data_IF_939048468901
#
_entry.id   IF_939048468901
#
_cell.length_a   1.000
_cell.length_b   1.000
_cell.length_c   1.000
_cell.angle_alpha   90.00
_cell.angle_beta   90.00
_cell.angle_gamma   90.00
#
_symmetry.space_group_name_H-M   'P 1'
#
loop_
_entity.id
_entity.type
_entity.pdbx_description
1 polymer ?
#
# COMPACT_ATOMS: atom_id res chain seq x y z
N UNK A 1 11.05 -30.35 10.33
CA UNK A 1 10.62 -31.16 8.98
C UNK A 1 9.04 -30.19 8.15
N UNK A 2 9.57 -30.18 6.89
CA UNK A 2 8.10 -28.82 7.01
C UNK A 2 6.93 -30.44 5.75
N UNK A 3 6.78 -31.65 6.61
CA UNK A 3 6.14 -32.58 5.93
C UNK A 3 5.13 -32.74 6.14
N UNK A 4 3.99 -32.52 5.07
CA UNK A 4 2.59 -32.16 5.28
C UNK A 4 2.23 -31.02 5.70
N UNK A 5 3.02 -30.11 5.50
CA UNK A 5 2.72 -28.42 5.23
C UNK A 5 2.16 -28.10 3.39
N UNK A 6 1.12 -27.45 3.72
CA UNK A 6 0.79 -26.67 2.76
C UNK A 6 1.27 -25.68 2.03
N UNK A 7 1.35 -25.20 0.89
CA UNK A 7 1.89 -23.61 0.00
C UNK A 7 0.97 -23.13 -0.78
N UNK A 8 0.54 -21.90 -0.64
CA UNK A 8 -0.33 -21.46 -1.86
C UNK A 8 0.84 -20.62 -2.64
N UNK A 9 0.21 -20.16 -4.24
CA UNK A 9 0.63 -20.30 -5.43
C UNK A 9 -0.05 -19.33 -6.05
N UNK A 10 0.50 -17.72 -6.00
CA UNK A 10 -0.55 -17.26 -6.80
C UNK A 10 0.28 -16.52 -7.76
N UNK A 11 -0.11 -15.70 -9.21
CA UNK A 11 0.50 -14.76 -9.64
C UNK A 11 -0.73 -13.54 -10.21
N UNK A 12 -0.12 -13.04 -11.56
CA UNK A 12 -0.41 -11.45 -11.64
C UNK A 12 -1.14 -11.70 -12.98
N UNK A 13 -1.49 -10.69 -14.02
CA UNK A 13 -1.79 -11.05 -15.09
C UNK A 13 -0.28 -10.33 -16.42
N UNK A 14 1.06 -10.72 -15.92
CA UNK A 14 2.13 -10.10 -16.25
C UNK A 14 2.60 -11.33 -17.48
N UNK A 15 3.21 -10.88 -18.39
CA UNK A 15 3.98 -12.01 -19.04
C UNK A 15 4.71 -12.51 -18.07
N UNK A 16 4.06 -14.09 -18.43
CA UNK A 16 5.11 -15.30 -18.09
C UNK A 16 5.16 -15.22 -16.61
N UNK A 17 4.04 -14.61 -15.46
CA UNK A 17 3.67 -14.92 -14.15
C UNK A 17 2.72 -16.36 -13.82
N UNK A 18 1.84 -16.58 -15.12
CA UNK A 18 1.44 -18.18 -14.73
C UNK A 18 3.26 -19.41 -15.18
N UNK A 19 3.50 -19.06 -15.94
CA UNK A 19 4.49 -19.86 -16.48
C UNK A 19 5.44 -20.00 -15.06
N UNK A 20 5.78 -18.78 -14.33
CA UNK A 20 6.86 -18.79 -12.95
C UNK A 20 5.81 -19.00 -11.99
N UNK A 21 5.09 -18.98 -12.03
CA UNK A 21 3.67 -19.20 -10.51
C UNK A 21 3.95 -21.33 -10.72
N UNK A 22 3.79 -21.67 -12.06
CA UNK A 22 3.87 -22.71 -12.17
C UNK A 22 4.78 -23.72 -11.62
N UNK A 23 6.35 -22.98 -12.43
CA UNK A 23 7.38 -23.68 -11.94
C UNK A 23 7.69 -23.80 -10.55
N UNK A 24 7.08 -22.48 -9.87
CA UNK A 24 7.03 -22.25 -8.60
C UNK A 24 6.50 -23.74 -7.66
N UNK A 25 5.31 -23.88 -8.16
CA UNK A 25 4.52 -24.82 -7.50
C UNK A 25 4.94 -26.50 -8.07
N UNK A 26 5.46 -26.15 -9.58
CA UNK A 26 6.18 -27.92 -9.44
C UNK A 26 7.61 -28.41 -8.48
N UNK A 27 8.00 -27.01 -8.30
CA UNK A 27 9.20 -27.38 -7.88
C UNK A 27 8.87 -27.63 -5.92
N UNK A 28 8.00 -27.04 -5.39
CA UNK A 28 7.23 -27.23 -4.07
C UNK A 28 6.42 -28.48 -3.84
N UNK A 29 5.84 -29.03 -5.06
CA UNK A 29 5.29 -30.19 -5.41
C UNK A 29 6.58 -31.27 -5.12
N UNK A 30 7.86 -31.30 -5.58
CA UNK A 30 8.81 -32.03 -5.85
C UNK A 30 9.62 -32.67 -4.45
N UNK A 31 9.64 -31.36 -3.17
CA UNK A 31 9.82 -31.52 -1.90
C UNK A 31 8.81 -32.00 -1.19
N UNK A 32 7.89 -32.04 -1.80
CA UNK A 32 6.58 -33.14 -1.11
C UNK A 32 5.71 -32.06 -0.42
N UNK A 33 5.50 -30.51 -0.35
CA UNK A 33 4.42 -30.38 0.24
C UNK A 33 2.97 -30.37 -1.02
N UNK A 34 2.34 -30.25 -0.21
CA UNK A 34 0.79 -30.07 -1.01
C UNK A 34 0.45 -28.66 -1.31
N UNK A 35 0.20 -27.92 -2.68
CA UNK A 35 0.22 -27.14 -3.23
C UNK A 35 -0.57 -27.14 -3.51
N UNK A 36 -1.75 -25.41 -3.35
CA UNK A 36 -2.65 -24.96 -3.76
C UNK A 36 -2.48 -23.95 -4.30
N UNK A 37 -2.44 -23.97 -6.11
CA UNK A 37 -2.23 -22.91 -7.28
C UNK A 37 -3.41 -22.45 -7.67
N UNK A 38 -3.46 -20.87 -7.44
CA UNK A 38 -4.78 -20.01 -8.68
C UNK A 38 -4.35 -20.59 -10.22
N UNK A 39 -5.89 -20.90 -10.48
CA UNK A 39 -5.00 -21.34 -11.79
C UNK A 39 -5.86 -19.82 -13.19
N UNK A 40 -5.86 -18.96 -12.13
CA UNK A 40 -6.48 -17.90 -12.76
C UNK A 40 -4.96 -16.28 -11.92
N UNK A 41 -5.05 -15.60 -12.59
CA UNK A 41 -4.61 -14.29 -12.17
C UNK A 41 -5.13 -13.65 -10.93
N UNK A 42 -4.78 -13.54 -9.99
CA UNK A 42 -5.03 -13.15 -8.83
C UNK A 42 -4.30 -12.04 -7.95
N UNK A 43 -5.70 -10.87 -7.36
CA UNK A 43 -4.68 -10.13 -6.21
C UNK A 43 -3.92 -10.32 -5.49
N UNK A 44 -2.55 -9.70 -5.03
CA UNK A 44 -1.77 -10.38 -3.99
C UNK A 44 -2.27 -10.48 -2.34
N UNK A 45 -3.20 -9.08 -1.97
CA UNK A 45 -3.86 -9.96 -0.88
C UNK A 45 -5.05 -11.19 -0.84
N UNK A 46 -5.03 -11.36 -1.89
CA UNK A 46 -6.11 -13.39 -1.99
C UNK A 46 -5.11 -14.17 -1.52
N UNK A 47 -3.88 -13.95 -2.17
CA UNK A 47 -2.66 -14.74 -1.45
C UNK A 47 -2.86 -14.74 0.13
N UNK A 48 -2.18 -13.32 0.14
CA UNK A 48 -1.83 -13.31 1.64
C UNK A 48 -3.12 -13.72 2.57
N UNK A 49 -4.37 -13.59 2.39
CA UNK A 49 -5.39 -13.92 2.85
C UNK A 49 -5.12 -15.50 2.95
N UNK A 50 -4.77 -16.15 1.82
CA UNK A 50 -5.63 -17.52 1.75
C UNK A 50 -4.52 -18.65 2.54
N UNK A 51 -2.96 -18.00 2.60
CA UNK A 51 -2.22 -18.15 3.13
C UNK A 51 -2.88 -18.17 4.77
N UNK A 52 -3.37 -17.13 4.89
CA UNK A 52 -3.58 -17.10 6.61
C UNK A 52 -4.96 -17.82 6.82
N UNK A 53 -5.65 -17.80 6.09
CA UNK A 53 -6.92 -18.99 5.81
C UNK A 53 -7.09 -19.99 6.20
N UNK A 54 -5.96 -20.69 5.58
CA UNK A 54 -5.81 -22.14 4.92
C UNK A 54 -5.08 -22.62 6.24
N UNK A 55 -3.58 -21.55 7.30
CA UNK A 55 -2.83 -22.38 7.98
C UNK A 55 -1.63 -22.41 6.86
N UNK A 56 -1.75 -22.04 5.70
CA UNK A 56 -0.18 -22.47 4.91
C UNK A 56 0.81 -22.07 5.30
N UNK A 57 1.87 -23.00 5.46
CA UNK A 57 3.35 -22.91 5.72
C UNK A 57 4.03 -21.61 5.01
N UNK A 58 3.48 -21.36 3.79
CA UNK A 58 3.91 -20.39 2.58
C UNK A 58 2.78 -20.13 2.16
N UNK A 59 3.52 -19.13 1.32
CA UNK A 59 2.45 -18.41 0.02
C UNK A 59 3.75 -17.70 -0.76
N UNK A 60 3.43 -17.72 -2.33
CA UNK A 60 3.74 -16.70 -3.14
C UNK A 60 3.17 -16.45 -3.77
N UNK A 61 3.39 -14.80 -4.10
CA UNK A 61 2.80 -13.98 -5.96
C UNK A 61 4.01 -13.77 -6.16
N UNK A 62 3.81 -14.23 -7.64
CA UNK A 62 4.35 -13.68 -8.98
C UNK A 62 3.81 -12.46 -9.08
N UNK A 63 4.21 -11.84 -8.90
CA UNK A 63 4.04 -10.03 -9.63
C UNK A 63 4.95 -8.72 -9.22
N UNK A 64 5.19 -8.06 -10.26
CA UNK A 64 6.17 -6.74 -9.99
C UNK A 64 5.22 -5.25 -9.57
N UNK A 65 4.29 -5.64 -8.93
CA UNK A 65 2.82 -4.54 -8.60
C UNK A 65 3.25 -3.56 -9.67
N UNK A 66 3.09 -2.23 -9.62
CA UNK A 66 3.08 -1.32 -10.77
C UNK A 66 4.58 -0.91 -10.99
N UNK A 67 5.14 -2.04 -11.46
CA UNK A 67 6.70 -1.88 -12.25
C UNK A 67 6.05 -1.99 -13.15
N UNK A 68 6.82 -1.25 -14.54
CA UNK A 68 7.09 -1.36 -15.93
C UNK A 68 6.72 -2.99 -16.46
N UNK A 69 5.96 -2.86 -17.49
CA UNK A 69 5.25 -4.47 -18.26
C UNK A 69 6.73 -5.42 -18.65
N UNK A 70 7.82 -4.77 -18.44
CA UNK A 70 8.74 -5.84 -18.61
C UNK A 70 8.82 -6.60 -17.39
N UNK A 71 8.75 -5.90 -16.16
CA UNK A 71 9.60 -6.50 -14.94
C UNK A 71 8.69 -7.59 -14.44
N UNK A 72 9.25 -8.62 -13.59
CA UNK A 72 8.38 -9.52 -12.40
C UNK A 72 8.95 -9.59 -11.32
N UNK A 73 8.46 -10.43 -10.62
CA UNK A 73 8.75 -10.42 -9.24
C UNK A 73 8.46 -11.43 -8.50
N UNK A 74 8.60 -11.75 -7.40
CA UNK A 74 8.46 -12.76 -6.13
C UNK A 74 8.15 -12.55 -5.16
N UNK A 75 7.00 -12.08 -4.38
CA UNK A 75 6.20 -11.85 -3.31
C UNK A 75 6.63 -13.19 -2.19
N UNK A 76 6.97 -13.41 -1.00
CA UNK A 76 7.12 -14.56 -0.23
C UNK A 76 6.68 -14.12 1.27
N UNK A 77 5.56 -15.07 1.27
CA UNK A 77 4.76 -14.99 2.22
C UNK A 77 4.28 -15.53 3.46
N UNK A 78 5.52 -15.88 5.10
CA UNK A 78 4.86 -17.06 5.78
C UNK A 78 3.71 -17.08 6.54
N UNK A 79 3.76 -18.30 7.52
CA UNK A 79 2.49 -18.24 7.81
C UNK A 79 1.88 -16.98 8.55
N UNK A 80 0.54 -17.31 8.89
CA UNK A 80 -0.25 -15.73 9.32
C UNK A 80 -1.07 -15.06 7.94
N UNK A 81 -0.16 -15.03 6.26
CA UNK A 81 -0.01 -14.26 5.71
C UNK A 81 1.00 -12.69 5.48
N UNK A 82 2.26 -13.06 6.43
CA UNK A 82 2.89 -12.31 6.32
C UNK A 82 4.09 -12.71 5.44
N UNK A 83 4.51 -10.97 4.89
CA UNK A 83 6.09 -11.24 3.87
C UNK A 83 6.60 -11.53 4.84
N UNK A 84 8.13 -12.02 3.97
CA UNK A 84 9.23 -12.56 5.19
C UNK A 84 10.24 -10.95 5.54
N UNK A 85 10.83 -11.28 6.74
CA UNK A 85 11.58 -10.16 6.50
C UNK A 85 12.91 -10.91 7.10
N UNK A 86 14.07 -10.20 7.36
CA UNK A 86 15.45 -10.32 7.76
C UNK A 86 15.25 -11.20 9.57
N UNK A 87 15.95 -12.30 9.55
CA UNK A 87 17.34 -12.74 9.07
C UNK A 87 16.76 -13.79 7.40
N UNK A 88 15.09 -14.02 7.49
CA UNK A 88 14.49 -14.94 6.60
C UNK A 88 15.17 -14.75 5.34
N UNK A 89 15.16 -13.51 4.90
CA UNK A 89 15.34 -13.06 3.25
C UNK A 89 16.87 -13.37 2.69
N UNK A 90 17.58 -13.33 4.00
CA UNK A 90 18.93 -13.78 3.40
C UNK A 90 19.03 -14.93 4.00
N UNK A 91 18.62 -15.57 4.33
CA UNK A 91 18.57 -17.27 4.46
C UNK A 91 18.15 -17.69 3.32
N UNK A 92 17.12 -17.10 2.74
CA UNK A 92 16.75 -17.47 1.55
C UNK A 92 17.61 -17.14 0.41
N UNK A 93 18.10 -15.70 0.38
CA UNK A 93 19.10 -15.18 -0.34
C UNK A 93 20.34 -16.23 -0.72
N UNK A 94 20.65 -16.82 0.37
CA UNK A 94 21.86 -17.37 0.37
C UNK A 94 21.87 -19.19 -0.04
N UNK A 95 20.61 -19.38 0.40
CA UNK A 95 19.67 -20.68 -0.49
C UNK A 95 19.95 -20.58 -1.89
N UNK A 96 19.53 -19.45 -2.40
CA UNK A 96 19.42 -19.36 -3.90
C UNK A 96 20.50 -19.71 -4.47
N UNK A 97 21.57 -18.78 -3.56
CA UNK A 97 22.51 -19.01 -4.24
C UNK A 97 23.61 -20.46 -4.10
N UNK A 98 23.33 -20.90 -3.81
CA UNK A 98 23.54 -22.14 -3.35
C UNK A 98 22.91 -23.40 -4.24
N UNK A 99 22.40 -22.50 -4.33
CA UNK A 99 20.99 -23.98 -5.36
C UNK A 99 21.39 -24.29 -6.67
N UNK A 100 21.80 -25.57 -7.32
CA UNK A 100 22.16 -26.09 -8.58
C UNK A 100 21.76 -25.05 -9.90
N UNK A 101 21.63 -25.28 -11.29
CA UNK A 101 21.43 -25.09 -11.84
C UNK A 101 19.68 -25.08 -12.22
N UNK A 102 18.94 -23.84 -12.89
CA UNK A 102 17.76 -24.14 -12.68
C UNK A 102 16.67 -25.39 -13.70
N UNK A 103 17.49 -26.36 -14.51
CA UNK A 103 17.50 -27.15 -14.99
C UNK A 103 17.53 -28.73 -14.84
N UNK A 104 18.29 -28.82 -13.29
CA UNK A 104 19.07 -29.52 -12.73
C UNK A 104 17.84 -29.33 -11.12
N UNK A 105 17.18 -28.66 -10.80
CA UNK A 105 15.97 -28.55 -9.97
C UNK A 105 15.21 -29.52 -10.25
N UNK A 106 14.67 -30.61 -9.35
CA UNK A 106 13.41 -31.82 -9.25
C UNK A 106 12.01 -30.87 -9.53
N UNK A 107 11.14 -31.22 -10.31
CA UNK A 107 10.00 -30.38 -10.59
C UNK A 107 9.01 -32.20 -10.42
N UNK A 108 7.74 -32.28 -9.84
CA UNK A 108 6.75 -32.77 -10.11
C UNK A 108 5.59 -32.11 -10.87
N UNK A 109 5.10 -32.52 -12.19
CA UNK A 109 4.26 -32.09 -12.72
C UNK A 109 3.07 -32.22 -11.70
N UNK A 110 2.00 -31.10 -11.79
CA UNK A 110 1.01 -31.08 -10.92
C UNK A 110 -0.03 -31.82 -11.60
N UNK A 111 -0.44 -32.89 -11.05
CA UNK A 111 -1.20 -33.82 -11.46
C UNK A 111 -2.67 -33.60 -11.98
N UNK A 112 -3.42 -34.20 -13.63
CA UNK A 112 -4.30 -33.82 -13.61
C UNK A 112 -5.56 -34.38 -12.97
N UNK A 113 -5.72 -35.39 -11.89
CA UNK A 113 -5.89 -36.01 -10.99
C UNK A 113 -6.38 -34.84 -9.65
N UNK A 114 -5.52 -34.06 -9.66
CA UNK A 114 -5.41 -33.16 -8.09
C UNK A 114 -5.99 -31.96 -8.71
N UNK A 115 -5.85 -31.59 -10.16
CA UNK A 115 -5.92 -30.53 -10.63
C UNK A 115 -7.59 -29.63 -10.25
N UNK A 116 -8.87 -31.03 -9.80
CA UNK A 116 -10.12 -30.46 -9.98
C UNK A 116 -9.55 -30.67 -8.04
N UNK A 117 -9.39 -31.18 -7.35
CA UNK A 117 -9.64 -30.80 -5.87
C UNK A 117 -8.50 -29.28 -5.54
N UNK A 118 -7.34 -28.82 -6.49
CA UNK A 118 -6.73 -27.42 -6.24
C UNK A 118 -7.54 -26.61 -6.56
N UNK A 119 -8.06 -27.10 -7.69
CA UNK A 119 -8.93 -25.87 -8.11
C UNK A 119 -10.33 -25.39 -7.43
N UNK A 120 -10.48 -26.29 -6.54
CA UNK A 120 -11.75 -26.20 -5.60
C UNK A 120 -11.60 -25.44 -4.04
N UNK A 121 -10.02 -26.01 -3.83
CA UNK A 121 -9.56 -24.92 -2.60
C UNK A 121 -9.31 -23.56 -3.12
N UNK A 122 -8.30 -23.60 -4.43
CA UNK A 122 -8.04 -22.32 -5.06
C UNK A 122 -9.29 -21.55 -4.97
N UNK A 123 -10.65 -21.48 -5.06
CA UNK A 123 -11.92 -21.24 -5.54
C UNK A 123 -12.75 -20.86 -4.14
N UNK A 124 -12.45 -21.46 -3.00
CA UNK A 124 -12.80 -21.53 -1.68
C UNK A 124 -12.02 -20.64 -0.95
N UNK A 125 -10.65 -20.19 -1.56
CA UNK A 125 -10.02 -19.15 -0.76
C UNK A 125 -10.40 -18.41 -1.49
N UNK A 126 -10.50 -17.64 -2.71
CA UNK A 126 -11.47 -16.45 -3.42
C UNK A 126 -12.06 -15.92 -2.88
N UNK A 127 -13.03 -16.84 -2.79
CA UNK A 127 -14.32 -17.03 -2.34
C UNK A 127 -14.59 -16.02 -1.00
N UNK A 128 -14.10 -17.01 -0.07
CA UNK A 128 -13.67 -16.44 1.50
C UNK A 128 -13.20 -14.82 1.56
N UNK A 129 -11.91 -14.84 0.60
CA UNK A 129 -11.80 -13.57 0.48
C UNK A 129 -12.14 -12.34 0.19
N UNK A 130 -13.24 -12.78 -1.02
CA UNK A 130 -13.97 -11.92 -1.90
C UNK A 130 -15.18 -11.58 -0.76
N UNK A 131 -15.88 -12.43 0.16
CA UNK A 131 -16.37 -12.29 1.27
C UNK A 131 -16.66 -11.64 2.64
N UNK A 132 -15.08 -11.66 2.86
CA UNK A 132 -13.93 -10.90 3.94
C UNK A 132 -14.40 -9.72 3.52
N UNK A 133 -13.43 -9.10 2.54
CA UNK A 133 -13.06 -7.94 2.06
C UNK A 133 -15.15 -6.84 1.93
N UNK A 134 -15.87 -7.82 1.72
CA UNK A 134 -16.94 -7.23 1.82
C UNK A 134 -17.57 -6.50 2.91
N UNK A 135 -16.87 -7.70 4.26
CA UNK A 135 -18.01 -7.21 5.50
C UNK A 135 -16.92 -5.96 6.73
N UNK A 136 -15.99 -5.30 5.69
CA UNK A 136 -15.40 -4.12 6.35
C UNK A 136 -16.44 -3.15 6.26
N UNK A 137 -17.33 -2.92 5.40
CA UNK A 137 -18.13 -1.75 5.12
C UNK A 137 -19.43 -2.04 6.41
N UNK A 138 -19.88 -0.87 6.80
CA UNK A 138 -20.39 -0.57 8.59
C UNK A 138 -21.59 0.19 8.31
N UNK A 139 -21.67 1.08 7.41
CA UNK A 139 -23.11 1.73 6.88
C UNK A 139 -23.66 0.89 5.82
N UNK A 140 -25.12 1.36 5.82
CA UNK A 140 -25.61 0.72 4.52
C UNK A 140 -26.24 1.73 3.40
N UNK A 141 -26.55 2.28 2.52
CA UNK A 141 -26.87 2.68 1.42
C UNK A 141 -26.07 2.44 -0.18
N UNK A 142 -26.09 3.42 -1.04
CA UNK A 142 -25.52 3.39 -1.93
C UNK A 142 -24.47 4.48 -2.21
N UNK A 143 -23.36 4.35 -3.40
CA UNK A 143 -22.59 4.90 -3.63
C UNK A 143 -22.43 4.81 -5.04
N UNK A 144 -22.14 5.98 -6.34
CA UNK A 144 -21.82 6.00 -7.21
C UNK A 144 -20.04 5.75 -7.87
N UNK A 145 -19.77 5.12 -7.98
CA UNK A 145 -18.32 4.99 -8.00
C UNK A 145 -17.72 4.61 -9.80
N UNK A 146 -16.68 5.36 -9.81
CA UNK A 146 -15.91 5.20 -11.48
C UNK A 146 -14.69 4.09 -10.56
N UNK A 147 -14.50 3.20 -11.11
CA UNK A 147 -12.94 2.47 -10.87
C UNK A 147 -12.31 1.92 -11.98
N UNK A 148 -11.00 1.85 -12.17
CA UNK A 148 -10.08 1.19 -12.99
C UNK A 148 -9.45 0.41 -12.14
N UNK A 149 -8.69 -0.70 -12.49
CA UNK A 149 -8.02 -1.51 -11.93
C UNK A 149 -6.55 -1.26 -12.77
N UNK A 150 -6.45 -0.29 -13.81
CA UNK A 150 -5.23 -0.06 -14.60
C UNK A 150 -4.82 -1.30 -15.16
N UNK A 151 -5.71 -2.00 -15.78
CA UNK A 151 -5.08 -3.31 -16.76
C UNK A 151 -4.47 -4.65 -16.02
N UNK A 152 -4.82 -3.79 -14.07
CA UNK A 152 -4.42 -5.07 -13.72
C UNK A 152 -5.66 -6.63 -13.05
N UNK A 153 -5.08 -7.38 -12.12
CA UNK A 153 -6.07 -8.22 -11.76
C UNK A 153 -7.33 -8.37 -10.88
N UNK A 154 -7.52 -6.75 -10.83
CA UNK A 154 -8.40 -6.62 -9.43
C UNK A 154 -9.84 -6.07 -10.05
N UNK A 155 -9.85 -5.82 -10.80
CA UNK A 155 -11.31 -5.67 -11.93
C UNK A 155 -12.03 -6.54 -11.30
N UNK A 156 -12.65 -7.11 -11.52
CA UNK A 156 -13.69 -8.33 -11.12
C UNK A 156 -13.69 -8.68 -9.42
N UNK A 157 -12.62 -8.65 -9.19
CA UNK A 157 -12.41 -9.00 -7.29
C UNK A 157 -13.46 -7.49 -6.34
N UNK A 158 -13.09 -6.77 -7.08
CA UNK A 158 -13.27 -5.40 -6.77
C UNK A 158 -14.87 -5.32 -7.15
N UNK A 159 -15.22 -5.39 -8.30
CA UNK A 159 -17.11 -5.57 -8.28
C UNK A 159 -17.53 -6.38 -7.53
N UNK A 160 -16.96 -8.33 -7.18
CA UNK A 160 -17.41 -8.48 -6.59
C UNK A 160 -17.86 -8.35 -5.24
N UNK A 161 -16.46 -7.61 -4.67
CA UNK A 161 -16.78 -6.84 -3.34
C UNK A 161 -17.47 -5.91 -3.04
N UNK A 162 -17.84 -5.10 -3.85
CA UNK A 162 -18.01 -3.78 -3.84
C UNK A 162 -19.92 -4.40 -3.68
N UNK A 163 -20.51 -5.28 -4.45
CA UNK A 163 -21.53 -5.89 -4.97
C UNK A 163 -22.16 -6.49 -3.76
N UNK A 164 -21.38 -7.66 -3.05
CA UNK A 164 -21.29 -8.08 -2.14
C UNK A 164 -21.61 -6.99 -0.89
N UNK A 165 -20.65 -6.16 -1.15
CA UNK A 165 -21.14 -4.99 0.49
C UNK A 165 -22.27 -3.78 0.05
N UNK A 166 -22.93 -3.66 -1.17
CA UNK A 166 -24.25 -3.56 -1.40
C UNK A 166 -23.82 -2.37 -2.10
N UNK A 167 -22.83 -2.01 -2.61
CA UNK A 167 -22.24 -0.88 -3.82
C UNK A 167 -22.87 -1.60 -5.38
N UNK A 168 -23.82 -1.33 -5.64
CA UNK A 168 -24.16 -1.74 -6.92
C UNK A 168 -23.88 -1.04 -8.42
N UNK A 169 -23.95 0.19 -7.77
CA UNK A 169 -23.68 1.53 -9.30
C UNK A 169 -22.10 2.01 -9.18
N UNK A 170 -21.62 0.63 -9.85
CA UNK A 170 -20.16 1.01 -10.24
C UNK A 170 -19.81 1.11 -11.48
N UNK A 171 -19.20 2.20 -12.46
CA UNK A 171 -18.64 2.24 -13.74
C UNK A 171 -17.47 1.92 -13.58
N UNK A 172 -16.96 1.25 -14.65
CA UNK A 172 -15.72 0.92 -15.17
C UNK A 172 -15.07 2.07 -16.23
N UNK A 173 -14.21 1.63 -16.06
CA UNK A 173 -12.99 2.50 -17.54
C UNK A 173 -12.93 1.01 -18.14
N UNK A 174 -13.73 1.00 -19.56
CA UNK A 174 -13.59 -0.28 -20.17
C UNK A 174 -12.27 -0.28 -20.92
N UNK A 175 -11.44 0.68 -21.26
CA UNK A 175 -10.54 0.08 -22.00
C UNK A 175 -9.65 0.06 -21.17
N UNK A 176 -9.32 0.13 -19.70
CA UNK A 176 -8.16 -0.58 -18.99
C UNK A 176 -8.80 -1.71 -17.80
N UNK A 177 -9.91 -2.33 -18.14
CA UNK A 177 -10.89 -3.32 -17.24
C UNK A 177 -10.13 -4.19 -17.34
N UNK A 178 -9.73 -4.77 -18.40
CA UNK A 178 -8.67 -6.09 -18.25
C UNK A 178 -8.01 -5.92 -18.33
N UNK A 179 -7.48 -7.68 -17.95
CA UNK A 179 -5.94 -7.49 -17.52
C UNK A 179 -5.51 -7.88 -18.92
N UNK A 180 -4.32 -6.70 -19.10
CA UNK A 180 -3.37 -6.45 -20.41
C UNK A 180 -2.10 -6.34 -19.71
N UNK A 181 -1.17 -7.13 -19.78
CA UNK A 181 0.63 -7.15 -19.47
C UNK A 181 1.23 -6.28 -20.18
N UNK A 182 0.30 -5.18 -21.36
CA UNK A 182 1.49 -4.53 -21.51
C UNK A 182 0.94 -3.32 -21.01
N UNK A 183 -0.17 -2.67 -20.14
CA UNK A 183 -0.91 -1.74 -20.05
C UNK A 183 -1.00 -0.81 -21.02
N UNK A 184 -1.68 -0.78 -22.61
CA UNK A 184 -1.23 -0.35 -23.43
C UNK A 184 -1.98 1.41 -23.30
N UNK A 185 -2.96 1.69 -22.41
CA UNK A 185 -3.07 3.30 -21.67
C UNK A 185 -2.19 4.07 -21.08
N UNK A 186 -0.86 3.29 -20.36
CA UNK A 186 -0.48 4.34 -19.45
C UNK A 186 0.96 3.47 -19.66
N UNK A 187 2.06 4.86 -19.54
CA UNK A 187 3.27 4.38 -19.35
C UNK A 187 3.34 3.64 -18.22
N UNK A 188 3.58 3.72 -16.99
CA UNK A 188 3.72 3.12 -15.83
C UNK A 188 2.39 2.33 -15.48
N UNK A 189 1.82 1.40 -14.69
CA UNK A 189 0.23 1.12 -14.09
C UNK A 189 0.81 1.21 -12.75
N UNK A 190 1.14 2.84 -12.47
CA UNK A 190 0.86 2.88 -11.48
C UNK A 190 -0.33 4.43 -11.38
N UNK A 191 -1.42 4.41 -10.41
CA UNK A 191 -2.27 5.12 -9.93
C UNK A 191 -1.59 6.46 -9.37
N UNK A 192 -0.43 6.78 -8.60
CA UNK A 192 0.36 7.79 -8.42
C UNK A 192 0.93 8.43 -9.70
N UNK A 193 1.51 7.96 -10.86
CA UNK A 193 1.81 8.48 -11.98
C UNK A 193 1.22 9.71 -12.70
N UNK A 194 1.75 10.86 -13.40
CA UNK A 194 0.61 11.85 -14.07
C UNK A 194 0.24 11.09 -15.26
N UNK A 195 -1.24 10.93 -15.40
CA UNK A 195 -1.81 10.51 -16.47
C UNK A 195 -2.14 9.09 -16.28
N UNK A 196 -1.68 8.51 -15.17
CA UNK A 196 -2.51 6.89 -15.12
C UNK A 196 -3.93 6.83 -14.60
N UNK A 197 -4.47 8.06 -13.95
CA UNK A 197 -5.72 8.30 -13.42
C UNK A 197 -6.43 8.84 -14.62
N UNK A 198 -6.55 9.71 -15.68
CA UNK A 198 -7.26 10.51 -16.16
C UNK A 198 -8.55 10.40 -17.10
N UNK A 199 -8.39 8.39 -17.17
CA UNK A 199 -9.96 8.11 -18.15
C UNK A 199 -10.60 7.79 -16.93
N UNK A 200 -9.71 7.41 -15.42
CA UNK A 200 -10.87 7.21 -14.67
C UNK A 200 -11.80 8.44 -14.30
N UNK A 201 -10.85 10.01 -14.23
CA UNK A 201 -11.09 11.20 -13.61
C UNK A 201 -12.33 12.01 -14.40
N UNK A 202 -12.25 11.28 -15.68
CA UNK A 202 -13.05 11.54 -17.11
C UNK A 202 -14.44 10.87 -16.84
N UNK A 203 -14.16 9.58 -16.87
CA UNK A 203 -15.83 8.80 -16.54
C UNK A 203 -16.02 9.44 -14.98
N UNK A 204 -15.50 9.24 -14.06
CA UNK A 204 -16.15 9.75 -12.86
C UNK A 204 -17.07 11.43 -12.83
N UNK A 205 -16.41 11.80 -13.96
CA UNK A 205 -17.31 13.19 -14.07
C UNK A 205 -18.64 13.32 -14.96
N UNK A 206 -18.31 12.64 -16.01
CA UNK A 206 -19.16 12.35 -16.99
C UNK A 206 -20.79 10.99 -16.20
N UNK A 207 -19.93 10.31 -15.36
CA UNK A 207 -20.94 9.63 -14.70
C UNK A 207 -21.62 10.17 -13.56
N UNK A 208 -21.63 11.44 -13.07
CA UNK A 208 -21.30 12.17 -11.80
C UNK A 208 -21.47 11.32 -10.64
N UNK A 209 -20.03 10.47 -10.43
CA UNK A 209 -19.73 9.71 -9.67
C UNK A 209 -19.40 10.22 -7.68
N UNK A 210 -19.37 9.94 -7.14
CA UNK A 210 -19.32 10.39 -5.83
C UNK A 210 -17.73 9.96 -5.30
N UNK A 211 -17.24 9.01 -5.78
CA UNK A 211 -15.71 8.50 -5.36
C UNK A 211 -15.12 7.99 -6.96
N UNK A 212 -13.42 8.04 -7.10
CA UNK A 212 -13.58 7.17 -8.01
C UNK A 212 -12.31 6.74 -7.62
N UNK A 213 -12.15 5.25 -8.19
CA UNK A 213 -11.39 4.48 -7.22
C UNK A 213 -10.11 4.00 -8.51
N UNK A 214 -9.07 4.15 -8.02
CA UNK A 214 -7.98 2.71 -9.00
C UNK A 214 -6.96 2.28 -8.05
N UNK A 215 -7.08 1.06 -8.66
CA UNK A 215 -5.65 -0.21 -8.18
C UNK A 215 -5.04 -0.41 -8.86
N UNK A 216 -3.70 -0.46 -8.32
CA UNK A 216 -2.74 -1.16 -9.05
C UNK A 216 -2.82 -2.24 -9.98
N UNK A 217 -2.16 -3.13 -10.76
CA UNK A 217 -1.64 -3.85 -11.42
C UNK A 217 -2.21 -5.59 -10.36
N UNK A 218 -1.44 -5.28 -9.42
CA UNK A 218 -1.74 -6.64 -8.26
C UNK A 218 -2.89 -6.30 -7.10
N UNK A 219 -3.47 -5.24 -7.28
CA UNK A 219 -4.52 -4.93 -6.78
C UNK A 219 -4.22 -4.37 -5.17
N UNK A 220 -2.89 -4.37 -4.33
CA UNK A 220 -2.56 -3.87 -2.94
C UNK A 220 -2.87 -2.53 -2.91
N UNK A 221 -2.80 -2.27 -3.89
CA UNK A 221 -3.18 -0.33 -3.61
C UNK A 221 -4.33 0.05 -4.10
N UNK A 222 -4.63 1.43 -3.30
CA UNK A 222 -5.27 1.79 -3.79
C UNK A 222 -5.53 3.15 -3.80
N UNK A 223 -5.95 3.69 -4.66
CA UNK A 223 -5.63 5.25 -4.94
C UNK A 223 -7.52 5.92 -4.95
N UNK A 224 -7.86 7.38 -5.33
CA UNK A 224 -9.19 7.28 -4.68
C UNK A 224 -8.53 9.17 -5.20
N UNK A 225 -9.71 9.30 -5.91
CA UNK A 225 -10.25 10.46 -6.69
C UNK A 225 -11.52 11.08 -5.72
N UNK A 226 -11.97 12.30 -5.42
CA UNK A 226 -13.04 12.91 -5.03
C UNK A 226 -13.52 14.43 -6.25
N UNK A 227 -14.26 14.89 -6.09
CA UNK A 227 -14.95 15.76 -6.36
C UNK A 227 -14.89 17.00 -6.12
N UNK A 228 -14.55 18.01 -6.69
CA UNK A 228 -14.31 19.73 -6.45
C UNK A 228 -15.14 20.60 -7.14
N UNK A 229 -15.17 21.82 -6.42
CA UNK A 229 -15.40 22.77 -7.51
C UNK A 229 -14.79 23.41 -8.99
N UNK A 230 -13.87 22.23 -8.43
CA UNK A 230 -13.46 22.88 -10.00
C UNK A 230 -13.29 21.50 -11.11
N UNK A 231 -13.89 20.50 -10.84
CA UNK A 231 -13.49 19.31 -11.28
C UNK A 231 -12.81 18.21 -9.84
N UNK A 232 -12.15 17.09 -10.26
CA UNK A 232 -11.60 16.13 -9.35
C UNK A 232 -10.32 16.22 -8.96
N UNK A 233 -10.09 15.98 -8.16
CA UNK A 233 -8.76 15.52 -7.16
C UNK A 233 -8.55 14.11 -7.11
N UNK A 234 -7.19 13.71 -7.20
CA UNK A 234 -6.63 12.15 -6.51
C UNK A 234 -6.45 12.88 -5.09
N UNK A 235 -6.68 12.25 -3.87
CA UNK A 235 -6.01 12.22 -2.75
C UNK A 235 -4.62 11.53 -2.57
N UNK A 236 -3.90 12.15 -2.16
CA UNK A 236 -2.34 11.52 -1.40
C UNK A 236 -2.67 10.33 -0.68
N UNK A 237 -2.14 9.44 -0.63
CA UNK A 237 -1.82 7.97 0.34
C UNK A 237 -1.71 8.89 1.78
N UNK A 238 -1.06 9.64 2.12
CA UNK A 238 -1.68 10.30 3.34
C UNK A 238 -2.97 11.00 3.39
N UNK A 239 -3.53 11.34 2.78
CA UNK A 239 -4.82 12.09 3.40
C UNK A 239 -6.19 10.57 3.40
N UNK A 240 -5.61 10.21 2.43
CA UNK A 240 -6.39 8.73 2.39
C UNK A 240 -6.11 7.76 3.43
N UNK A 241 -4.88 7.83 3.73
CA UNK A 241 -4.53 6.92 5.25
C UNK A 241 -5.27 8.03 6.52
N UNK A 242 -4.76 9.39 6.66
CA UNK A 242 -5.92 9.94 7.85
C UNK A 242 -7.37 10.00 8.01
N UNK A 243 -8.20 9.85 6.53
CA UNK A 243 -9.40 9.26 6.52
C UNK A 243 -10.19 8.32 6.95
N UNK A 244 -9.30 7.14 6.56
CA UNK A 244 -9.50 5.89 6.57
C UNK A 244 -9.23 5.67 8.68
N UNK A 245 -7.84 6.34 8.54
CA UNK A 245 -7.52 5.92 10.51
C UNK A 245 -8.51 6.50 11.07
N UNK A 246 -9.35 7.93 11.13
CA UNK A 246 -10.66 8.63 11.94
C UNK A 246 -11.36 7.36 11.62
N UNK A 247 -11.90 6.83 10.42
CA UNK A 247 -12.75 6.04 10.25
C UNK A 247 -12.97 5.15 11.24
N UNK A 248 -11.58 4.45 10.97
CA UNK A 248 -11.68 3.32 11.88
C UNK A 248 -11.57 3.36 13.05
N UNK A 249 -10.97 4.08 13.67
CA UNK A 249 -10.66 4.20 14.95
C UNK A 249 -12.13 4.63 16.02
N UNK A 250 -12.88 5.81 15.46
CA UNK A 250 -13.91 5.88 15.31
C UNK A 250 -15.11 4.95 15.86
N UNK A 251 -14.69 3.75 15.07
CA UNK A 251 -15.47 2.30 15.03
C UNK A 251 -14.67 1.55 15.84
N UNK A 252 -13.39 1.60 16.34
CA UNK A 252 -12.84 0.47 17.36
C UNK A 252 -13.05 0.46 18.85
N UNK A 253 -13.46 -0.40 19.17
CA UNK A 253 -13.66 -0.01 20.84
C UNK A 253 -12.69 -0.88 21.63
N UNK A 254 -12.24 0.03 22.23
CA UNK A 254 -11.26 -0.69 23.68
C UNK A 254 -9.87 0.59 23.37
N UNK A 255 -8.86 0.56 24.71
CA UNK A 255 -7.34 0.97 24.75
C UNK A 255 -6.54 0.28 23.68
N UNK A 256 -6.84 -0.90 23.23
CA UNK A 256 -5.71 -2.20 22.54
C UNK A 256 -5.52 -1.74 21.06
N UNK A 257 -6.57 -0.85 20.85
CA UNK A 257 -6.16 -0.54 18.99
C UNK A 257 -4.78 -0.02 18.71
N UNK A 258 -4.02 -0.81 18.07
CA UNK A 258 -3.05 -0.06 17.36
C UNK A 258 -3.37 0.10 16.27
N UNK A 259 -2.50 1.66 15.56
CA UNK A 259 -2.33 1.96 13.90
C UNK A 259 -1.22 2.13 14.32
N UNK A 260 -0.69 1.77 12.46
CA UNK A 260 0.66 2.08 12.16
C UNK A 260 0.78 2.61 11.30
N UNK A 261 2.07 3.41 11.17
CA UNK A 261 2.39 4.31 9.39
C UNK A 261 4.40 4.26 9.65
N UNK A 262 4.62 4.24 7.63
CA UNK A 262 5.81 4.13 7.85
C UNK A 262 6.94 5.52 8.41
N UNK A 263 8.01 5.27 8.65
CA UNK A 263 8.82 6.65 8.86
C UNK A 263 8.83 7.43 8.20
N UNK A 264 8.36 7.42 6.72
CA UNK A 264 7.96 8.19 5.39
C UNK A 264 6.78 8.88 5.36
N UNK A 265 5.82 8.49 6.28
CA UNK A 265 4.40 8.56 5.87
C UNK A 265 4.34 9.72 7.07
N UNK A 266 3.39 10.39 7.06
CA UNK A 266 2.49 11.84 7.50
C UNK A 266 2.84 11.11 8.93
N UNK A 267 2.82 12.30 9.65
CA UNK A 267 2.67 12.50 11.28
C UNK A 267 1.17 11.99 11.92
N UNK A 268 0.41 12.85 10.94
CA UNK A 268 -1.15 13.11 11.20
C UNK A 268 -1.82 12.03 12.00
N UNK A 269 -1.51 10.59 11.52
CA UNK A 269 -2.48 9.12 11.83
C UNK A 269 -1.67 9.34 13.24
N UNK A 270 -0.51 9.97 14.14
CA UNK A 270 -0.50 9.74 15.67
C UNK A 270 -1.00 10.80 16.75
N UNK A 271 -1.46 12.28 15.82
CA UNK A 271 -2.18 12.76 16.37
C UNK A 271 -4.19 12.71 16.72
N UNK A 272 -4.28 11.51 15.49
CA UNK A 272 -5.55 11.19 15.09
C UNK A 272 -5.46 9.86 16.14
N UNK A 273 -4.65 9.13 16.18
CA UNK A 273 -4.21 7.95 17.41
C UNK A 273 -5.11 8.44 18.87
N UNK A 274 -3.77 9.48 19.03
CA UNK A 274 -3.51 10.14 20.39
C UNK A 274 -5.24 10.76 21.02
N UNK A 275 -5.82 11.14 19.96
CA UNK A 275 -7.20 11.65 20.02
C UNK A 275 -8.35 10.46 20.37
N UNK A 276 -7.93 8.85 19.88
CA UNK A 276 -9.31 8.21 19.80
C UNK A 276 -8.28 6.96 20.88
N UNK A 277 -7.81 7.53 21.42
CA UNK A 277 -7.32 7.04 22.85
C UNK A 277 -6.21 5.53 22.47
N UNK A 278 -6.10 5.53 21.22
CA UNK A 278 -4.73 4.29 20.61
C UNK A 278 -3.71 4.27 20.34
N UNK A 279 -2.75 3.71 20.02
CA UNK A 279 -1.37 3.52 20.38
C UNK A 279 -0.84 3.73 18.58
N UNK A 280 -0.04 4.70 18.19
CA UNK A 280 0.51 4.77 16.94
C UNK A 280 1.63 4.05 17.36
N UNK A 281 2.22 3.52 15.91
CA UNK A 281 3.69 2.73 15.54
C UNK A 281 3.96 3.54 14.48
N UNK A 282 5.57 3.88 14.39
CA UNK A 282 6.24 4.18 13.33
C UNK A 282 7.05 3.29 12.85
N UNK A 283 7.09 2.38 11.76
CA UNK A 283 7.94 1.82 11.36
C UNK A 283 8.99 2.29 10.66
N UNK A 284 9.80 1.18 9.79
CA UNK A 284 10.11 1.06 8.53
C UNK A 284 9.24 1.21 7.08
N UNK A 285 9.86 1.67 6.38
CA UNK A 285 9.61 1.53 5.05
C UNK A 285 8.80 0.16 4.60
N UNK A 286 7.86 -0.28 3.97
CA UNK A 286 7.49 -1.64 2.99
C UNK A 286 6.57 -2.39 4.71
N UNK A 287 5.51 -2.53 3.75
CA UNK A 287 4.24 -2.75 4.63
C UNK A 287 4.82 -4.48 5.35
N UNK A 288 5.56 -5.33 5.00
CA UNK A 288 6.34 -6.11 5.94
C UNK A 288 6.42 -6.08 7.48
N UNK A 289 6.83 -4.52 7.74
CA UNK A 289 6.87 -3.80 8.75
C UNK A 289 5.84 -3.53 9.66
N UNK A 290 5.01 -2.75 8.49
CA UNK A 290 3.21 -2.53 9.12
C UNK A 290 2.29 -3.38 9.83
N UNK A 291 2.56 -4.77 9.44
CA UNK A 291 1.73 -5.99 8.98
C UNK A 291 2.47 -6.67 10.58
N UNK A 292 3.31 -5.96 11.32
CA UNK A 292 4.16 -6.68 12.55
C UNK A 292 4.22 -5.32 13.39
N UNK A 293 3.24 -4.59 13.41
CA UNK A 293 3.05 -3.28 14.20
C UNK A 293 2.85 -3.59 15.83
N UNK A 294 2.04 -4.30 16.11
CA UNK A 294 1.37 -4.76 17.38
C UNK A 294 2.66 -6.35 18.01
N UNK A 295 3.43 -7.10 17.13
CA UNK A 295 3.86 -8.30 17.25
C UNK A 295 4.85 -7.81 19.05
N UNK A 296 4.97 -6.93 19.75
CA UNK A 296 5.85 -6.94 20.80
C UNK A 296 4.82 -5.77 21.72
N UNK A 297 3.93 -5.79 21.55
CA UNK A 297 2.67 -4.98 22.56
C UNK A 297 1.80 -5.80 23.06
N UNK A 298 2.22 -6.00 24.31
CA UNK A 298 1.16 -6.96 25.57
C UNK A 298 -0.54 -6.30 25.03
N UNK A 299 -1.51 -7.35 24.90
CA UNK A 299 -2.60 -6.84 24.66
C UNK A 299 -3.30 -6.04 23.83
N UNK A 300 -2.17 -5.59 22.53
CA UNK A 300 -2.57 -4.79 21.86
C UNK A 300 -2.90 -5.44 20.03
N UNK A 301 -3.61 -4.93 19.11
CA UNK A 301 -4.29 -5.53 18.38
C UNK A 301 -3.93 -4.71 17.22
N UNK A 302 -3.76 -4.42 16.24
CA UNK A 302 -3.33 -4.04 14.68
C UNK A 302 -4.96 -4.14 14.62
N UNK A 303 -5.07 -2.37 14.47
CA UNK A 303 -6.67 -2.51 13.31
C UNK A 303 -6.56 -1.90 12.13
N UNK A 304 -5.62 -0.78 12.12
CA UNK A 304 -5.38 -0.25 10.92
C UNK A 304 -3.60 0.31 10.30
N UNK A 305 -3.34 -0.16 9.25
CA UNK A 305 -1.87 0.45 8.98
C UNK A 305 -1.80 0.95 7.02
N UNK A 306 -1.26 1.92 7.51
CA UNK A 306 -0.98 2.28 5.73
C UNK A 306 0.71 2.93 5.71
N UNK A 307 1.03 2.64 4.27
CA UNK A 307 2.24 3.75 3.42
C UNK A 307 1.79 4.74 2.59
N UNK A 308 2.34 5.65 2.63
CA UNK A 308 1.39 7.13 2.21
C UNK A 308 2.01 6.93 -0.14
N UNK A 309 2.56 5.69 -0.30
CA UNK A 309 2.01 5.02 -1.45
C UNK A 309 1.31 4.48 -1.74
N UNK A 310 -0.14 5.02 -1.38
CA UNK A 310 -1.34 4.48 -1.48
C UNK A 310 -1.58 3.10 -0.91
N UNK A 311 -1.11 2.68 -0.43
CA UNK A 311 -1.14 1.12 0.57
C UNK A 311 -1.71 1.15 1.38
N UNK A 312 -2.67 0.35 2.36
CA UNK A 312 -3.83 0.36 3.22
C UNK A 312 -3.80 -1.13 3.41
N UNK A 313 -3.97 -0.96 5.19
CA UNK A 313 -4.33 -2.51 5.61
C UNK A 313 -5.53 -2.63 6.66
N UNK A 314 -6.80 -2.18 5.95
CA UNK A 314 -8.09 -2.07 6.71
C UNK A 314 -8.45 -2.89 7.49
N UNK A 315 -8.19 -4.33 7.40
CA UNK A 315 -8.71 -5.48 8.05
C UNK A 315 -7.29 -6.43 8.58
N UNK A 316 -6.46 -5.94 9.40
CA UNK A 316 -5.40 -6.80 9.46
C UNK A 316 -5.75 -8.18 10.34
N UNK A 317 -6.99 -8.56 10.39
CA UNK A 317 -7.73 -10.11 11.08
C UNK A 317 -7.25 -10.59 9.86
N UNK A 318 -8.05 -10.46 8.85
CA UNK A 318 -7.89 -10.77 7.53
C UNK A 318 -6.91 -11.44 6.56
N UNK A 319 -6.43 -10.08 6.51
CA UNK A 319 -5.03 -9.91 5.13
C UNK A 319 -3.90 -9.05 6.21
N UNK A 320 -2.98 -9.51 6.24
CA UNK A 320 -1.24 -8.71 7.15
C UNK A 320 -0.59 -8.29 5.80
N UNK A 321 -1.23 -7.85 4.83
CA UNK A 321 -0.28 -6.58 4.29
C UNK A 321 -1.52 -5.91 3.38
N UNK A 322 -1.32 -4.96 1.93
CA UNK A 322 -1.93 -3.86 1.73
C UNK A 322 -3.28 -4.90 0.63
N UNK A 323 -4.24 -4.44 0.99
CA UNK A 323 -5.27 -4.61 0.50
C UNK A 323 -6.18 -3.21 -0.11
N UNK A 324 -5.76 -3.18 -1.81
CA UNK A 324 -6.33 -2.37 -2.36
C UNK A 324 -8.09 -2.33 -2.42
N UNK A 325 -8.76 -3.53 -2.38
CA UNK A 325 -9.99 -4.26 -2.40
C UNK A 325 -11.17 -3.57 -1.27
N UNK A 326 -10.50 -4.56 -0.57
CA UNK A 326 -11.03 -3.83 1.29
C UNK A 326 -10.97 -2.78 1.36
N UNK A 327 -9.92 -1.39 1.07
CA UNK A 327 -9.53 -0.44 1.36
C UNK A 327 -10.64 0.32 0.20
N UNK A 328 -11.02 -0.26 -0.65
CA UNK A 328 -12.12 0.78 -1.45
C UNK A 328 -13.11 0.58 -1.17
N UNK A 329 -13.90 -0.76 -0.70
CA UNK A 329 -14.84 -0.79 0.26
C UNK A 329 -15.20 -0.31 0.79
N UNK A 330 -14.47 0.06 2.04
CA UNK A 330 -14.22 0.80 3.29
C UNK A 330 -14.27 2.47 2.82
N UNK A 331 -13.46 3.01 1.76
CA UNK A 331 -13.41 4.19 1.21
C UNK A 331 -15.00 4.64 0.89
N UNK A 332 -15.54 3.89 0.03
CA UNK A 332 -17.07 4.03 -0.45
C UNK A 332 -18.41 3.88 0.62
N UNK A 333 -18.12 3.38 2.06
CA UNK A 333 -18.72 3.59 2.83
C UNK A 333 -18.65 4.39 3.91
N UNK A 334 -17.27 5.07 3.99
CA UNK A 334 -16.98 6.49 4.62
C UNK A 334 -17.73 7.53 3.07
N UNK A 335 -17.81 8.06 2.22
CA UNK A 335 -18.23 8.17 1.69
C UNK A 335 -19.99 8.35 2.00
N UNK A 336 -20.35 7.46 2.24
CA UNK A 336 -21.86 7.16 2.07
C UNK A 336 -22.03 7.70 3.78
N UNK A 337 -21.15 7.10 4.76
CA UNK A 337 -21.36 7.93 6.44
C UNK A 337 -21.14 8.81 6.71
N UNK A 338 -20.29 9.95 5.46
CA UNK A 338 -20.04 11.47 5.16
C UNK A 338 -21.57 12.10 4.69
N UNK A 339 -21.92 11.43 3.70
CA UNK A 339 -23.05 12.33 2.53
C UNK A 339 -24.29 12.09 3.96
N UNK A 340 -24.02 11.37 4.58
CA UNK A 340 -25.59 11.39 5.63
C UNK A 340 -25.58 12.21 6.44
N UNK A 341 -24.29 12.71 6.81
CA UNK A 341 -24.39 14.06 7.65
C UNK A 341 -24.17 15.34 6.53
N UNK A 342 -24.52 15.09 5.61
CA UNK A 342 -24.27 16.47 4.79
C UNK A 342 -22.77 16.43 4.63
N UNK A 343 -21.70 15.93 4.60
CA UNK A 343 -20.24 16.19 4.61
C UNK A 343 -19.55 15.50 3.38
N UNK A 344 -18.79 15.68 2.90
CA UNK A 344 -17.47 15.45 1.61
C UNK A 344 -16.51 15.17 2.68
N UNK A 345 -15.55 13.93 1.76
CA UNK A 345 -14.51 13.73 2.23
C UNK A 345 -13.26 14.69 1.99
N UNK A 346 -13.25 16.24 1.52
CA UNK A 346 -12.52 17.11 1.83
C UNK A 346 -13.31 17.85 3.18
N UNK A 347 -14.79 17.65 3.59
CA UNK A 347 -14.70 18.37 4.65
C UNK A 347 -14.43 17.69 5.70
N UNK A 348 -13.98 16.54 5.61
CA UNK A 348 -13.61 15.34 6.85
C UNK A 348 -11.89 15.81 6.68
N UNK A 349 -11.24 16.29 5.67
CA UNK A 349 -10.00 16.61 5.62
C UNK A 349 -9.97 17.91 6.49
N UNK A 350 -10.39 19.02 5.97
CA UNK A 350 -10.53 20.30 6.81
C UNK A 350 -10.81 20.27 8.05
N UNK A 351 -11.58 19.31 8.99
CA UNK A 351 -11.81 18.66 10.17
C UNK A 351 -10.64 18.29 10.80
N UNK A 352 -10.08 17.54 9.87
CA UNK A 352 -8.62 16.91 10.56
C UNK A 352 -7.60 18.13 10.57
N UNK A 353 -7.44 18.86 9.51
CA UNK A 353 -6.35 19.82 9.77
C UNK A 353 -7.04 20.96 10.80
N UNK A 354 -8.47 21.02 11.14
CA UNK A 354 -8.47 22.24 12.31
C UNK A 354 -8.44 21.78 13.40
N UNK A 355 -8.06 20.43 13.66
CA UNK A 355 -8.09 19.60 15.36
C UNK A 355 -6.34 19.55 15.28
N UNK A 356 -5.47 19.04 14.58
CA UNK A 356 -4.29 18.60 14.20
C UNK A 356 -3.40 19.28 13.35
N UNK A 357 -3.67 20.46 13.05
CA UNK A 357 -3.08 21.25 11.90
C UNK A 357 -3.28 20.66 10.57
N UNK A 358 -3.03 21.99 9.70
CA UNK A 358 -2.81 21.64 8.03
C UNK A 358 -1.39 20.88 8.06
N UNK A 359 -1.19 19.74 7.90
CA UNK A 359 -0.37 18.75 7.51
C UNK A 359 -0.11 19.18 5.43
N UNK A 360 0.98 19.11 4.57
CA UNK A 360 1.56 19.36 3.68
C UNK A 360 2.49 18.08 3.63
N UNK A 361 2.45 17.20 2.47
CA UNK A 361 3.51 15.91 2.26
C UNK A 361 3.71 16.08 0.88
N UNK A 362 4.86 16.00 0.66
CA UNK A 362 5.13 16.15 -0.92
C UNK A 362 6.54 14.67 -0.79
N UNK A 363 7.18 14.48 -2.00
CA UNK A 363 8.59 13.83 -2.25
C UNK A 363 9.27 14.36 -3.29
N UNK A 364 10.67 14.47 -3.15
CA UNK A 364 11.65 14.52 -4.14
C UNK A 364 12.04 13.76 -4.23
N UNK A 365 12.34 13.14 -5.48
CA UNK A 365 13.14 12.11 -6.45
C UNK A 365 14.42 12.49 -6.65
N UNK A 366 15.45 12.52 -6.69
CA UNK A 366 16.96 12.85 -7.52
C UNK A 366 17.32 11.13 -7.87
N UNK A 367 17.66 11.03 -8.85
CA UNK A 367 18.40 10.12 -9.73
C UNK A 367 19.34 10.50 -9.86
N UNK A 368 20.68 9.22 -9.83
CA UNK A 368 21.53 9.38 -9.71
C UNK A 368 22.58 8.13 -10.67
N UNK A 369 23.83 8.51 -11.12
CA UNK A 369 24.07 7.10 -12.44
C UNK A 369 23.97 5.83 -11.46
N UNK A 370 24.80 5.81 -10.23
CA UNK A 370 25.10 4.54 -9.70
C UNK A 370 24.51 4.78 -8.53
N UNK A 371 23.71 3.28 -7.72
CA UNK A 371 23.84 3.28 -6.08
C UNK A 371 24.93 3.93 -5.30
N UNK A 372 26.32 3.24 -5.90
CA UNK A 372 27.53 3.77 -4.89
C UNK A 372 27.14 6.05 -4.71
N UNK A 373 26.62 6.30 -5.81
CA UNK A 373 26.62 7.51 -6.12
C UNK A 373 25.59 8.20 -5.13
N UNK A 374 24.13 7.22 -5.04
CA UNK A 374 22.97 7.82 -3.42
C UNK A 374 24.08 7.80 -2.98
N UNK A 375 24.27 6.63 -2.14
CA UNK A 375 25.70 6.38 -1.13
C UNK A 375 26.60 6.97 -0.55
N UNK A 376 27.42 7.82 -1.58
CA UNK A 376 28.59 9.14 -1.60
C UNK A 376 27.33 10.46 -0.76
N UNK A 377 25.97 10.49 -1.56
CA UNK A 377 25.09 11.77 -0.98
C UNK A 377 24.79 11.71 0.81
N UNK A 378 24.28 10.15 0.69
CA UNK A 378 24.50 10.28 2.08
C UNK A 378 24.91 10.09 3.06
N UNK A 379 26.00 9.98 3.15
CA UNK A 379 27.87 10.27 3.48
C UNK A 379 27.78 11.44 3.65
N UNK A 380 27.69 12.10 2.78
CA UNK A 380 28.06 13.74 3.23
C UNK A 380 26.98 14.28 4.20
N UNK A 381 25.47 13.83 3.60
CA UNK A 381 24.48 14.27 4.51
C UNK A 381 24.95 13.92 5.92
N UNK A 382 25.34 13.13 6.43
CA UNK A 382 25.72 12.58 7.66
C UNK A 382 26.67 13.53 8.48
N UNK A 383 27.89 13.66 7.27
CA UNK A 383 29.75 14.27 7.71
C UNK A 383 28.93 15.78 7.71
N UNK A 384 28.08 16.40 7.63
CA UNK A 384 27.81 17.64 7.04
C UNK A 384 26.32 18.07 7.01
N UNK A 385 25.64 17.81 7.69
CA UNK A 385 23.69 17.98 8.04
C UNK A 385 23.32 19.71 7.65
N UNK A 386 22.65 20.36 7.17
CA UNK A 386 22.40 21.25 7.38
C UNK A 386 21.30 21.55 8.23
N UNK A 387 21.93 22.51 8.84
CA UNK A 387 21.75 23.72 10.36
C UNK A 387 20.17 24.13 10.12
N UNK A 388 20.28 24.81 8.99
CA UNK A 388 18.51 25.10 9.05
C UNK A 388 18.55 25.05 7.27
N UNK A 389 16.66 24.80 7.72
CA UNK A 389 15.82 24.58 6.46
C UNK A 389 14.59 25.07 6.60
N UNK A 390 14.18 26.03 5.59
CA UNK A 390 13.23 26.94 5.14
C UNK A 390 12.95 28.12 6.40
N UNK A 391 14.11 28.47 7.17
CA UNK A 391 14.38 29.76 8.37
C UNK A 391 14.34 28.51 9.59
N UNK A 392 14.19 27.24 9.67
CA UNK A 392 14.10 26.44 10.57
C UNK A 392 15.19 25.70 11.25
N UNK A 393 15.65 26.16 12.55
CA UNK A 393 17.24 25.47 13.22
C UNK A 393 16.54 23.73 12.78
N UNK A 394 17.79 23.17 12.49
CA UNK A 394 17.48 21.62 12.33
C UNK A 394 17.84 20.94 13.13
N UNK A 395 17.66 19.94 13.35
CA UNK A 395 18.09 18.67 14.34
C UNK A 395 18.21 17.26 13.16
N UNK A 396 19.12 16.44 13.41
CA UNK A 396 19.71 15.23 12.34
C UNK A 396 19.40 14.80 13.53
N UNK A 397 18.83 13.20 12.88
CA UNK A 397 18.44 11.84 13.38
C UNK A 397 18.98 11.22 12.35
N UNK A 398 20.18 9.95 12.43
CA UNK A 398 20.45 9.22 11.69
C UNK A 398 19.49 7.59 12.31
N UNK A 399 19.48 6.70 11.07
CA UNK A 399 18.21 5.99 11.33
C UNK A 399 18.98 4.60 10.81
N UNK A 400 20.81 4.87 10.98
CA UNK A 400 21.84 3.50 10.36
C UNK A 400 21.82 2.40 10.94
N UNK A 401 21.26 2.72 12.50
CA UNK A 401 21.28 1.29 13.15
C UNK A 401 19.76 0.38 12.72
N UNK A 402 18.93 0.86 12.18
CA UNK A 402 17.77 0.14 11.57
C UNK A 402 17.50 0.10 10.02
N UNK A 403 17.98 1.35 9.36
CA UNK A 403 18.03 1.35 8.45
C UNK A 403 19.01 2.53 7.57
N UNK A 404 18.99 2.58 6.16
CA UNK A 404 19.61 4.19 5.88
C UNK A 404 18.96 5.17 5.76
N UNK A 405 18.58 5.54 6.64
CA UNK A 405 17.95 6.99 6.28
C UNK A 405 17.99 8.16 6.96
N UNK A 406 17.97 9.42 7.12
CA UNK A 406 18.40 10.66 7.94
C UNK A 406 16.84 10.93 7.67
N UNK A 407 16.66 11.49 8.79
CA UNK A 407 15.78 12.14 9.38
C UNK A 407 15.87 13.72 9.39
N UNK A 408 15.65 14.92 9.10
CA UNK A 408 16.06 16.21 9.36
C UNK A 408 14.75 16.84 9.38
N UNK A 409 14.70 17.84 11.43
CA UNK A 409 13.61 17.98 11.56
C UNK A 409 13.82 19.41 12.02
N UNK A 410 12.23 20.15 12.68
CA UNK A 410 12.50 21.87 13.04
C UNK A 410 11.33 22.33 12.85
N UNK A 411 11.29 22.77 14.09
CA UNK A 411 9.89 23.28 14.48
C UNK A 411 9.84 24.94 14.65
N UNK A 412 9.13 25.79 14.85
CA UNK A 412 8.31 26.92 16.07
C UNK A 412 7.45 26.91 16.74
N UNK A 413 6.62 27.45 17.00
CA UNK A 413 5.19 27.66 18.13
C UNK A 413 4.13 27.42 17.44
N UNK A 414 4.36 27.94 15.81
CA UNK A 414 2.93 27.67 15.31
C UNK A 414 3.49 26.54 13.88
N UNK A 415 4.42 26.30 13.30
CA UNK A 415 4.74 25.36 12.49
C UNK A 415 5.73 24.28 12.69
N UNK A 416 6.11 23.15 12.04
CA UNK A 416 7.44 22.23 11.74
C UNK A 416 7.38 22.13 10.48
N UNK A 417 8.62 21.09 10.42
CA UNK A 417 9.02 20.65 8.91
C UNK A 417 9.62 19.70 9.58
N UNK A 418 9.93 18.60 8.29
CA UNK A 418 10.35 16.95 8.54
C UNK A 418 10.55 16.97 7.20
N UNK A 419 11.93 16.48 7.17
CA UNK A 419 12.59 15.66 5.68
C UNK A 419 13.18 14.45 5.93
N UNK A 420 12.47 13.08 5.63
CA UNK A 420 13.30 11.98 5.74
C UNK A 420 14.11 11.79 4.32
N UNK A 421 15.28 11.61 4.18
CA UNK A 421 15.85 11.08 3.41
C UNK A 421 16.59 9.76 2.75
N UNK A 422 16.71 8.89 2.39
CA UNK A 422 16.66 7.85 2.18
C UNK A 422 17.01 7.07 0.23
N UNK A 423 18.07 6.03 0.24
CA UNK A 423 18.48 5.65 -1.18
C UNK A 423 17.47 4.47 -1.05
N UNK A 424 16.66 4.13 -2.21
CA UNK A 424 15.98 3.14 -3.27
C UNK A 424 16.74 2.43 -2.89
N UNK A 425 15.99 1.28 -2.52
CA UNK A 425 16.84 -0.58 -2.37
C UNK A 425 17.14 -0.84 -3.88
N UNK A 426 16.27 -0.32 -4.75
CA UNK A 426 15.80 -1.07 -5.69
C UNK A 426 16.52 -0.12 -7.23
N UNK A 427 16.84 0.92 -7.34
CA UNK A 427 17.22 1.55 -8.03
C UNK A 427 18.15 3.11 -7.74
N UNK A 428 19.18 3.36 -8.51
CA UNK A 428 19.94 3.99 -8.11
C UNK A 428 19.38 5.81 -7.69
N UNK A 429 18.52 5.69 -7.48
CA UNK A 429 17.85 7.27 -6.77
C UNK A 429 17.67 7.88 -5.29
N UNK A 430 17.65 9.11 -4.76
CA UNK A 430 17.75 9.26 -3.42
C UNK A 430 16.31 10.12 -3.64
N UNK A 431 15.60 9.61 -2.44
CA UNK A 431 14.33 10.33 -1.77
C UNK A 431 13.95 10.67 -0.87
N UNK A 432 13.62 11.88 -0.73
CA UNK A 432 13.15 13.20 0.02
C UNK A 432 11.64 12.97 0.68
N UNK A 433 11.24 12.83 1.65
CA UNK A 433 9.50 12.32 1.61
C UNK A 433 10.07 14.16 2.74
N UNK A 434 8.90 15.21 2.31
CA UNK A 434 8.42 16.67 3.03
C UNK A 434 7.83 16.09 3.67
N UNK A 435 7.74 16.58 5.33
CA UNK A 435 6.20 17.37 5.84
C UNK A 435 6.79 18.28 6.43
N UNK A 436 5.13 18.91 6.43
CA UNK A 436 5.53 20.49 6.37
C UNK A 436 4.22 20.27 7.49
N UNK A 437 4.21 21.14 9.15
CA UNK A 437 3.00 20.98 9.89
C UNK A 437 3.06 22.81 9.70
N UNK A 438 1.17 23.41 9.82
CA UNK A 438 1.18 24.68 10.23
C UNK A 438 -0.22 24.89 11.07
N UNK A 439 -0.11 25.65 12.41
CA UNK A 439 -1.11 25.58 12.81
C UNK A 439 -1.94 26.85 12.25
N UNK A 440 -3.28 27.04 12.76
CA UNK A 440 -3.52 28.40 12.83
C UNK A 440 -5.03 28.68 11.48
N UNK A 441 -5.91 29.58 11.40
CA UNK A 441 -6.83 29.97 10.65
C UNK A 441 -6.47 28.60 9.64
N UNK A 442 -8.02 27.90 9.04
CA UNK A 442 -7.27 26.94 8.14
C UNK A 442 -6.60 27.35 6.30
N UNK A 443 -7.51 28.76 6.13
CA UNK A 443 -6.99 28.68 4.58
C UNK A 443 -5.36 29.69 4.98
N UNK A 444 -5.28 30.57 6.10
CA UNK A 444 -4.33 30.98 6.16
C UNK A 444 -3.02 30.01 6.36
N UNK A 445 -3.45 28.78 7.05
CA UNK A 445 -2.43 27.42 7.56
C UNK A 445 -1.96 26.84 6.44
N UNK A 446 -2.92 26.10 5.51
CA UNK A 446 -2.94 26.16 4.16
C UNK A 446 -2.01 26.25 3.18
N UNK A 447 -2.24 27.99 2.77
CA UNK A 447 -1.19 29.13 2.65
C UNK A 447 0.33 28.68 2.41
N UNK A 448 0.53 29.08 4.18
CA UNK A 448 1.51 28.84 4.38
C UNK A 448 2.32 27.89 4.33
N UNK A 449 1.39 26.66 4.87
CA UNK A 449 2.23 25.06 5.00
C UNK A 449 2.37 24.82 2.96
N UNK A 450 1.98 25.02 2.60
CA UNK A 450 1.90 25.29 0.53
C UNK A 450 3.59 25.80 0.08
N UNK A 451 3.67 27.41 0.65
CA UNK A 451 4.95 28.17 0.19
C UNK A 451 6.10 27.47 1.12
N UNK A 452 5.79 27.05 2.33
CA UNK A 452 7.00 26.29 3.28
C UNK A 452 7.31 25.00 2.52
N UNK A 453 6.74 24.09 2.05
CA UNK A 453 7.09 23.00 1.84
C UNK A 453 7.51 23.41 0.06
N UNK A 454 7.10 24.35 -1.02
CA UNK A 454 7.66 24.62 -1.93
C UNK A 454 9.39 24.66 -1.31
N UNK A 455 9.38 25.96 -0.58
CA UNK A 455 10.70 26.32 -0.03
C UNK A 455 11.99 25.37 0.62
N UNK A 456 11.13 23.90 0.69
CA UNK A 456 11.91 22.70 1.98
C UNK A 456 12.15 22.27 0.36
N UNK A 457 11.29 21.92 -0.54
CA UNK A 457 11.60 20.79 -1.57
C UNK A 457 12.66 21.42 -2.76
N UNK A 458 12.27 23.04 -3.05
CA UNK A 458 13.88 23.24 -3.57
C UNK A 458 15.12 23.67 -2.73
N UNK A 459 15.42 23.67 -1.49
CA UNK A 459 16.20 23.19 -0.92
C UNK A 459 16.80 22.08 -0.91
N UNK A 460 15.81 20.76 -0.61
CA UNK A 460 16.33 19.05 -0.82
C UNK A 460 16.96 19.20 -2.20
N UNK A 461 16.04 19.77 -3.11
CA UNK A 461 16.87 19.47 -4.56
C UNK A 461 18.45 20.06 -4.55
N UNK A 462 18.69 21.22 -4.10
CA UNK A 462 20.19 21.38 -4.05
C UNK A 462 20.96 20.61 -3.02
N UNK A 463 20.61 19.31 -2.03
CA UNK A 463 21.45 18.79 -1.27
C UNK A 463 22.08 17.80 -2.11
N UNK A 464 23.16 18.47 -2.34
CA UNK A 464 23.92 17.40 -3.80
C UNK A 464 25.36 16.93 -2.78
#
# INVERSE_FOLDING_TARGET
SLGGMSIVVGYDARHRSAEFGRAAAEVFAAQGFTVTMMFAPVPTPAVAFAVRNSGAAAGVQITASHNPAGDNGYKVYFPGGLQIVSPTDRDIECAIAAAPAADEIPRTPLAAARAEQMQDAAREQLRGYIEHAATVRRTTGSARVALTPLHGVGGEFALDALALSGFSDVHVVDSQFAPDPDFPTVAFPNPEEPGAVDELLALAADVGAEIAVALDPDADRCAVGVPTPSGWRMLTGDETGWLLGDYILAHSKGTSAVVASTVVSSRMLADIAADHGARHVETLTGFKWLARADDNIADATLVYAYEEAIGHCVDPAAVRDKDGISAAVLLCDLVVALRRQGRTMLDALDDLARRYGVHSTAAVTRRVETPRAAAALMARLRATPPRRLAGFAISMTDLAARTDALVFAGADATASVRVVTRPSGTEPKLKSYIEVRCDGELTAARERAAGLQDTVAAAVRQWA
#
